data_IF_432158576180
#
_entry.id   IF_432158576180
#
_cell.length_a   1.000
_cell.length_b   1.000
_cell.length_c   1.000
_cell.angle_alpha   90.00
_cell.angle_beta   90.00
_cell.angle_gamma   90.00
#
_symmetry.space_group_name_H-M   'P 1'
#
loop_
_entity.id
_entity.type
_entity.pdbx_description
1 polymer ?
#
# COMPACT_ATOMS: atom_id res chain seq x y z
N UNK A 1 12.96 -1.27 -10.00
CA UNK A 1 13.89 -1.62 -8.75
C UNK A 1 13.58 -3.15 -7.95
N UNK A 2 15.58 -3.72 -8.29
CA UNK A 2 15.04 -4.69 -7.34
C UNK A 2 15.28 -5.11 -6.04
N UNK A 3 15.39 -5.77 -5.26
CA UNK A 3 15.48 -5.47 -4.12
C UNK A 3 16.92 -5.01 -3.54
N UNK A 4 17.96 -4.95 -4.11
CA UNK A 4 18.93 -4.10 -3.75
C UNK A 4 18.82 -3.03 -3.76
N UNK A 5 17.75 -2.44 -4.58
CA UNK A 5 18.08 -0.81 -5.14
C UNK A 5 16.89 -0.09 -4.01
N UNK A 6 16.42 -1.16 -3.49
CA UNK A 6 15.02 -0.95 -2.59
C UNK A 6 15.87 -0.61 -1.18
N UNK A 7 16.65 -2.07 -1.45
CA UNK A 7 17.34 -1.75 0.72
C UNK A 7 17.88 -0.39 0.48
N UNK A 8 18.57 -0.04 -0.31
CA UNK A 8 19.29 1.09 -0.15
C UNK A 8 18.55 2.54 -0.64
N UNK A 9 17.00 2.21 -1.12
CA UNK A 9 16.64 3.71 -0.79
C UNK A 9 15.78 3.75 0.06
N UNK A 10 15.59 2.97 1.09
CA UNK A 10 14.52 2.72 2.44
C UNK A 10 15.24 4.12 3.15
N UNK A 11 14.10 4.64 3.74
CA UNK A 11 14.36 5.38 4.30
C UNK A 11 13.46 5.23 5.97
N UNK A 12 12.89 4.06 5.83
CA UNK A 12 11.98 3.54 6.73
C UNK A 12 12.29 2.43 6.98
N UNK A 13 12.12 1.14 7.75
CA UNK A 13 12.37 -0.21 7.98
C UNK A 13 11.39 -0.81 7.25
N UNK A 14 11.64 -2.10 6.47
CA UNK A 14 11.05 -2.46 5.90
C UNK A 14 10.11 -3.44 6.43
N UNK A 15 10.66 -4.09 8.12
CA UNK A 15 9.90 -4.66 8.85
C UNK A 15 9.20 -6.27 9.03
N UNK A 16 8.56 -6.96 9.30
CA UNK A 16 8.29 -8.19 9.13
C UNK A 16 7.39 -8.44 7.93
N UNK A 17 7.04 -9.62 8.11
CA UNK A 17 6.35 -10.24 6.93
C UNK A 17 5.00 -9.62 7.50
N UNK A 18 4.06 -8.91 5.96
CA UNK A 18 2.88 -8.40 6.80
C UNK A 18 1.43 -9.23 7.41
N UNK A 19 1.17 -9.18 8.67
CA UNK A 19 0.28 -9.81 9.43
C UNK A 19 -0.86 -9.84 8.32
N UNK A 20 -1.42 -8.71 7.83
CA UNK A 20 -2.45 -8.60 6.85
C UNK A 20 -2.43 -9.37 5.75
N UNK A 21 -1.38 -10.54 5.31
CA UNK A 21 -1.22 -11.24 4.03
C UNK A 21 -2.27 -11.50 3.45
N UNK A 22 -3.27 -12.84 4.26
CA UNK A 22 -4.20 -12.70 3.84
C UNK A 22 -5.02 -12.16 3.19
N UNK A 23 -4.49 -10.84 3.03
CA UNK A 23 -5.78 -9.77 2.25
C UNK A 23 -5.03 -9.24 1.32
N UNK A 24 -3.82 -10.11 0.55
CA UNK A 24 -2.90 -9.04 -0.18
C UNK A 24 -2.56 -10.77 -1.41
N UNK A 25 -2.31 -10.13 -2.59
CA UNK A 25 -1.69 -11.54 -3.30
C UNK A 25 -0.10 -10.91 -3.60
N UNK A 26 0.18 -11.88 -3.12
CA UNK A 26 1.88 -11.83 -3.21
C UNK A 26 2.24 -11.70 -1.95
N UNK A 27 3.91 -11.48 -1.59
CA UNK A 27 4.26 -10.91 -0.29
C UNK A 27 4.86 -9.59 -0.38
N UNK A 28 4.14 -8.97 1.04
CA UNK A 28 4.22 -7.99 1.28
C UNK A 28 4.69 -7.66 2.91
N UNK A 29 5.54 -6.55 3.11
CA UNK A 29 6.03 -6.54 4.71
C UNK A 29 5.51 -5.16 5.52
N UNK A 30 5.63 -5.36 6.77
CA UNK A 30 5.15 -4.14 7.43
C UNK A 30 5.64 -3.77 8.46
N UNK A 31 6.05 -2.73 8.29
CA UNK A 31 6.94 -2.02 9.74
C UNK A 31 6.04 -0.73 10.35
N UNK A 32 5.31 -1.59 11.51
CA UNK A 32 4.23 -0.42 12.38
C UNK A 32 5.37 0.59 12.91
N UNK A 33 5.04 2.25 12.66
CA UNK A 33 5.92 3.16 12.99
C UNK A 33 5.07 4.32 14.26
N UNK A 34 3.75 3.99 14.53
CA UNK A 34 3.44 4.99 14.77
C UNK A 34 1.89 4.36 15.44
N UNK A 35 1.61 4.08 16.53
CA UNK A 35 -0.07 3.68 17.34
C UNK A 35 0.10 4.41 18.36
N UNK A 36 -0.44 5.32 18.52
CA UNK A 36 -0.35 6.35 19.44
C UNK A 36 -2.08 6.19 20.07
N UNK A 37 -2.20 5.64 20.94
CA UNK A 37 -4.12 5.94 21.06
C UNK A 37 -4.41 7.19 21.08
N UNK A 38 -3.54 8.75 21.58
CA UNK A 38 -3.92 9.84 21.48
C UNK A 38 -4.41 10.17 19.83
N UNK A 39 -3.77 9.32 19.35
CA UNK A 39 -3.76 10.08 17.69
C UNK A 39 -5.24 9.42 16.56
N UNK A 40 -6.08 9.79 16.04
CA UNK A 40 -7.11 9.43 15.86
C UNK A 40 -6.16 8.26 14.17
N UNK A 41 -5.12 8.46 14.12
CA UNK A 41 -4.66 7.62 13.22
C UNK A 41 -3.15 6.84 13.22
N UNK A 42 -3.14 5.78 12.71
CA UNK A 42 -2.18 5.06 12.71
C UNK A 42 -0.97 5.38 11.45
N UNK A 43 0.28 5.45 11.57
CA UNK A 43 1.65 5.55 10.58
C UNK A 43 1.67 3.59 10.45
N UNK A 44 2.17 3.46 9.41
CA UNK A 44 2.91 2.46 8.94
C UNK A 44 4.04 2.01 7.82
N UNK A 45 5.01 1.57 7.28
CA UNK A 45 5.63 1.56 6.14
C UNK A 45 5.40 0.40 5.78
N UNK A 46 4.82 0.07 4.56
CA UNK A 46 4.74 -1.38 3.99
C UNK A 46 5.67 -1.35 2.30
N UNK A 47 5.95 -2.41 2.50
CA UNK A 47 6.85 -2.88 1.26
C UNK A 47 6.21 -4.08 0.69
N UNK A 48 6.18 -3.84 -0.60
CA UNK A 48 5.62 -4.99 -2.12
C UNK A 48 6.35 -5.49 -2.59
N UNK A 49 6.81 -6.92 -2.66
CA UNK A 49 7.51 -7.37 -3.66
C UNK A 49 6.57 -6.90 -5.06
N UNK A 50 7.22 -7.33 -6.46
CA UNK A 50 7.23 -7.44 -7.44
C UNK A 50 6.02 -8.34 -7.51
N UNK A 51 4.48 -7.67 -8.42
CA UNK A 51 3.63 -8.63 -8.49
C UNK A 51 2.32 -8.28 -7.10
N UNK A 52 3.17 -7.62 -6.04
CA UNK A 52 2.09 -7.98 -4.70
C UNK A 52 1.39 -6.50 -4.97
N UNK A 53 -0.08 -6.50 -4.47
CA UNK A 53 -1.07 -5.84 -4.58
C UNK A 53 -1.87 -6.19 -3.22
N UNK A 54 -2.60 -5.47 -2.64
CA UNK A 54 -3.75 -6.16 -1.96
C UNK A 54 -5.19 -5.90 -2.34
N UNK A 55 -6.19 -6.45 -1.52
CA UNK A 55 -7.47 -6.79 -2.17
C UNK A 55 -7.83 -5.54 -2.15
N UNK A 56 -9.35 -5.21 -3.28
CA UNK A 56 -10.58 -4.01 -3.10
C UNK A 56 -10.39 -4.06 -1.69
N UNK A 57 -10.36 -2.75 -1.07
CA UNK A 57 -10.46 -2.95 0.49
C UNK A 57 -11.30 -1.05 -0.07
N UNK A 58 -12.37 -0.68 1.28
CA UNK A 58 -12.58 0.69 1.40
C UNK A 58 -12.21 0.81 3.11
N UNK A 59 -11.83 2.26 3.68
CA UNK A 59 -11.50 2.51 5.22
C UNK A 59 -12.81 3.17 5.13
N UNK A 60 -13.49 2.34 6.64
CA UNK A 60 -14.67 3.33 6.52
C UNK A 60 -14.38 4.23 7.71
N UNK A 61 -15.27 5.28 7.67
CA UNK A 61 -15.23 6.14 8.67
C UNK A 61 -13.93 7.12 8.42
N UNK A 62 -13.26 7.14 7.67
CA UNK A 62 -12.05 7.58 7.52
C UNK A 62 -10.98 7.75 6.57
N UNK A 63 -10.10 7.74 6.15
CA UNK A 63 -9.07 8.28 5.56
C UNK A 63 -7.91 7.61 5.05
N UNK A 64 -6.73 7.43 3.97
CA UNK A 64 -5.42 6.71 3.96
C UNK A 64 -4.84 7.61 3.46
N UNK A 65 -3.79 8.18 3.47
CA UNK A 65 -2.89 8.73 2.65
C UNK A 65 -1.68 7.83 2.66
N UNK A 66 -1.28 8.64 1.70
CA UNK A 66 0.06 7.10 1.08
C UNK A 66 1.03 8.08 0.39
N UNK A 67 2.19 8.03 1.39
CA UNK A 67 3.61 8.88 0.60
C UNK A 67 4.77 7.70 0.05
N UNK A 68 5.10 7.08 -1.19
CA UNK A 68 5.31 6.83 -1.78
C UNK A 68 6.94 7.06 -1.62
N UNK A 69 7.63 6.03 -1.32
CA UNK A 69 9.09 6.41 -0.96
C UNK A 69 10.36 5.86 -1.25
N UNK A 70 10.12 4.38 -2.18
CA UNK A 70 10.60 3.61 -3.26
C UNK A 70 10.14 3.12 -4.56
N UNK A 71 10.28 2.80 -5.59
CA UNK A 71 9.87 1.53 -6.54
C UNK A 71 8.84 2.43 -7.02
N UNK A 72 8.25 1.43 -7.89
CA UNK A 72 6.81 1.41 -9.05
C UNK A 72 6.08 0.91 -8.59
N UNK A 73 4.69 1.51 -8.41
CA UNK A 73 3.00 0.81 -7.91
C UNK A 73 2.51 1.54 -8.88
N UNK A 74 1.18 0.42 -8.22
CA UNK A 74 -0.29 1.24 -8.92
C UNK A 74 -1.37 1.80 -7.22
N UNK A 75 -1.99 2.27 -8.27
CA UNK A 75 -3.44 2.97 -6.99
C UNK A 75 -4.51 3.10 -8.06
N UNK A 76 -5.51 2.40 -7.85
CA UNK A 76 -6.84 2.41 -8.70
C UNK A 76 -8.18 2.64 -7.26
N UNK A 77 -9.11 3.35 -7.76
CA UNK A 77 -9.87 3.70 -7.36
C UNK A 77 -10.99 2.76 -8.35
N UNK A 78 -12.11 2.64 -8.06
CA UNK A 78 -13.15 1.56 -8.68
C UNK A 78 -13.99 2.65 -9.78
N UNK A 79 -13.92 2.23 -10.72
CA UNK A 79 -14.41 2.74 -11.86
C UNK A 79 -13.37 3.84 -12.30
N UNK A 80 -12.15 3.96 -12.26
CA UNK A 80 -11.34 4.83 -12.73
C UNK A 80 -9.37 3.88 -13.17
N UNK A 81 -9.15 4.62 -13.89
CA UNK A 81 -7.60 4.37 -14.25
C UNK A 81 -6.79 4.20 -13.09
N UNK A 82 -6.19 3.34 -13.57
CA UNK A 82 -4.73 3.05 -12.53
C UNK A 82 -3.54 3.91 -12.76
N UNK A 83 -3.44 4.51 -11.29
CA UNK A 83 -1.94 5.36 -11.54
C UNK A 83 -1.14 4.80 -11.22
N UNK A 84 0.05 5.32 -11.89
CA UNK A 84 1.21 4.39 -12.01
C UNK A 84 1.99 5.57 -10.63
N UNK A 85 2.70 5.39 -10.32
CA UNK A 85 3.22 5.72 -8.76
C UNK A 85 4.81 5.67 -8.47
N UNK A 86 5.51 6.44 -8.21
CA UNK A 86 6.89 6.68 -8.05
C UNK A 86 7.07 7.62 -6.77
N UNK A 87 8.53 7.39 -6.11
CA UNK A 87 8.50 8.05 -5.02
C UNK A 87 8.54 9.46 -5.01
N UNK A 88 8.15 10.30 -3.98
CA UNK A 88 7.39 11.31 -3.83
C UNK A 88 6.09 11.49 -4.18
N UNK A 89 5.42 10.57 -4.95
CA UNK A 89 4.21 10.48 -4.88
C UNK A 89 2.98 10.64 -4.14
N UNK A 90 2.26 11.32 -3.85
CA UNK A 90 0.81 11.30 -2.48
C UNK A 90 -0.16 11.10 -3.49
N UNK A 91 -0.84 10.16 -2.52
CA UNK A 91 -2.17 9.40 -2.56
C UNK A 91 -3.43 9.70 -1.60
N UNK A 92 -4.28 10.10 -1.47
CA UNK A 92 -5.15 10.26 -0.50
C UNK A 92 -6.70 9.81 -0.81
N UNK A 93 -6.86 8.64 -0.15
CA UNK A 93 -8.39 7.71 -0.56
C UNK A 93 -9.24 8.57 0.85
N UNK A 94 -10.29 8.79 0.06
CA UNK A 94 -11.16 9.12 1.25
C UNK A 94 -12.03 8.39 2.00
N UNK A 95 -12.91 8.44 2.87
CA UNK A 95 -13.49 7.05 3.22
C UNK A 95 -14.60 6.61 2.72
N UNK A 96 -14.65 5.60 2.32
CA UNK A 96 -15.97 4.69 1.70
C UNK A 96 -15.20 5.09 -0.13
N UNK A 97 -14.18 5.03 -0.29
CA UNK A 97 -13.70 4.74 -1.50
C UNK A 97 -13.15 3.72 -1.67
N UNK A 98 -13.69 2.64 -2.64
CA UNK A 98 -13.38 1.15 -3.13
C UNK A 98 -11.49 1.56 -3.82
N UNK A 99 -10.65 0.68 -3.53
CA UNK A 99 -9.29 1.02 -4.25
C UNK A 99 -8.54 -0.31 -3.89
N UNK A 100 -7.37 -0.38 -4.29
CA UNK A 100 -6.41 -1.19 -4.01
C UNK A 100 -4.68 -0.50 -4.16
N UNK A 101 -3.90 -0.80 -3.96
CA UNK A 101 -2.75 -0.47 -4.57
C UNK A 101 -1.23 -1.84 -4.37
N UNK A 102 -0.34 -1.20 -4.54
CA UNK A 102 0.40 -2.40 -5.06
C UNK A 102 1.65 -2.40 -5.72
N UNK A 103 2.57 -3.11 -5.45
CA UNK A 103 3.66 -2.98 -6.57
C UNK A 103 3.22 -3.35 -8.06
N UNK A 104 4.60 -2.98 -9.19
CA UNK A 104 4.21 -2.95 -10.41
C UNK A 104 4.62 -4.58 -10.82
N UNK A 105 4.24 -5.60 -11.61
CA UNK A 105 5.38 -6.34 -11.72
C UNK A 105 6.82 -7.09 -11.89
N UNK A 106 7.45 -5.72 -12.27
CA UNK A 106 8.95 -5.85 -12.59
C UNK A 106 9.65 -4.95 -11.32
N UNK A 107 8.84 -4.03 -10.42
CA UNK A 107 9.45 -3.47 -9.75
C UNK A 107 8.55 -4.16 -8.11
N UNK A 108 10.23 -3.57 -6.69
CA UNK A 108 9.68 -3.89 -5.67
C UNK A 108 8.79 -2.17 -5.41
N UNK A 109 7.99 -2.07 -4.59
CA UNK A 109 7.13 -0.21 -4.21
C UNK A 109 6.95 -0.91 -2.47
N UNK A 110 7.36 0.66 -2.04
CA UNK A 110 7.11 1.10 -0.76
C UNK A 110 6.72 2.32 -0.56
N UNK A 111 6.15 2.13 0.35
CA UNK A 111 5.26 3.34 1.18
C UNK A 111 4.86 3.54 2.24
N UNK A 112 4.95 4.81 3.14
CA UNK A 112 3.81 5.48 4.44
C UNK A 112 2.28 5.32 3.99
N UNK A 113 1.84 4.62 5.11
CA UNK A 113 0.62 4.58 5.22
C UNK A 113 -0.02 5.57 6.27
N UNK A 114 -0.94 6.35 6.09
CA UNK A 114 -1.05 7.29 7.44
C UNK A 114 -3.07 6.78 7.35
N UNK A 115 -3.16 5.69 7.85
CA UNK A 115 -4.44 5.73 8.28
C UNK A 115 -5.43 5.63 9.04
N UNK A 116 -6.38 6.46 8.95
CA UNK A 116 -7.77 6.43 9.78
C UNK A 116 -9.54 5.91 9.69
N UNK A 117 -9.44 5.27 10.62
CA UNK A 117 -11.03 3.71 10.37
C UNK A 117 -10.45 2.83 9.79
N UNK A 118 -11.49 1.95 9.94
CA UNK A 118 -11.01 0.36 10.03
C UNK A 118 -10.80 0.11 8.51
N UNK A 119 -10.61 -1.01 8.04
CA UNK A 119 -10.32 -1.44 6.57
C UNK A 119 -11.47 -2.52 6.42
N UNK A 120 -12.19 -2.30 5.36
CA UNK A 120 -13.53 -3.41 5.09
C UNK A 120 -12.42 -4.04 3.48
N UNK A 121 -12.11 -5.19 3.87
CA UNK A 121 -11.63 -5.91 2.89
C UNK A 121 -12.35 -6.62 1.84
N UNK A 122 -12.50 -6.61 0.68
CA UNK A 122 -13.01 -6.80 -0.47
C UNK A 122 -12.79 -7.85 -1.00
N UNK A 123 -12.95 -7.52 -2.31
CA UNK A 123 -12.51 -9.22 -3.45
C UNK A 123 -11.13 -9.05 -3.70
N UNK A 124 -10.30 -9.73 -4.44
CA UNK A 124 -9.07 -9.68 -4.79
C UNK A 124 -8.81 -9.23 -6.34
N UNK A 125 -7.62 -8.37 -6.41
CA UNK A 125 -7.86 -7.62 -7.55
C UNK A 125 -6.93 -8.84 -8.55
N UNK A 126 -7.98 -8.89 -9.43
CA UNK A 126 -7.97 -10.12 -10.80
C UNK A 126 -6.49 -9.88 -11.42
N UNK A 127 -6.16 -11.09 -11.72
CA UNK A 127 -4.83 -10.94 -12.95
C UNK A 127 -4.97 -10.18 -13.89
N UNK A 128 -6.12 -9.91 -14.65
CA UNK A 128 -6.72 -8.93 -15.74
C UNK A 128 -6.78 -7.80 -15.26
N UNK A 129 -7.34 -7.45 -13.65
CA UNK A 129 -7.70 -6.01 -13.53
C UNK A 129 -6.60 -5.32 -13.09
N UNK A 130 -5.18 -6.20 -12.61
CA UNK A 130 -3.68 -5.79 -11.85
C UNK A 130 -3.00 -5.35 -13.43
N UNK A 131 -2.94 -5.57 -15.03
CA UNK A 131 -2.28 -5.27 -16.04
C UNK A 131 -2.74 -3.77 -15.96
#
# INVERSE_FOLDING_TARGET
MNKKELENALIFPQGEKNPYGAYFTGQSYLEGMIADKDLPFGVGNVTFEPGCRNHWHIHKDGYQVLLVTAGEGWYQEEGKEAQLLHAGDTIVTHAGVKHWHGATKDSWFSHVAITEGEAVWLEEVSDEQYE
#
